data_IF_892676990139
#
_entry.id   IF_892676990139
#
_cell.length_a   1.000
_cell.length_b   1.000
_cell.length_c   1.000
_cell.angle_alpha   90.00
_cell.angle_beta   90.00
_cell.angle_gamma   90.00
#
_symmetry.space_group_name_H-M   'P 1'
#
loop_
_entity.id
_entity.type
_entity.pdbx_description
1 polymer ?
#
# COMPACT_ATOMS: atom_id res chain seq x y z
N UNK A 1 -9.56 -3.69 16.07
CA UNK A 1 -10.57 -2.48 14.97
C UNK A 1 -10.32 -3.30 13.92
N UNK A 2 -9.83 -3.90 13.38
CA UNK A 2 -10.10 -5.54 12.42
C UNK A 2 -11.34 -6.21 12.22
N UNK A 3 -11.86 -6.66 13.31
CA UNK A 3 -13.32 -7.59 13.83
C UNK A 3 -14.41 -6.34 13.74
N UNK A 4 -14.25 -5.07 14.21
CA UNK A 4 -15.33 -3.89 13.70
C UNK A 4 -15.73 -3.41 12.63
N UNK A 5 -14.60 -4.13 11.72
CA UNK A 5 -14.23 -2.88 10.60
C UNK A 5 -15.05 -4.10 9.53
N UNK A 6 -14.75 -5.52 10.01
CA UNK A 6 -15.66 -6.76 9.17
C UNK A 6 -17.09 -6.40 9.42
N UNK A 7 -17.64 -6.24 10.53
CA UNK A 7 -18.52 -6.78 11.06
C UNK A 7 -19.49 -5.11 11.04
N UNK A 8 -18.47 -4.00 10.27
CA UNK A 8 -19.34 -3.35 9.24
C UNK A 8 -19.20 -3.56 7.59
N UNK A 9 -18.66 -4.71 7.51
CA UNK A 9 -18.88 -5.09 5.77
C UNK A 9 -18.01 -3.91 5.49
N UNK A 10 -16.78 -2.97 5.64
CA UNK A 10 -15.51 -2.88 4.76
C UNK A 10 -14.93 -3.55 4.16
N UNK A 11 -14.94 -4.53 4.79
CA UNK A 11 -14.01 -5.75 3.59
C UNK A 11 -14.33 -6.24 2.79
N UNK A 12 -15.97 -5.80 2.15
CA UNK A 12 -16.46 -6.20 0.47
C UNK A 12 -16.80 -4.80 0.23
N UNK A 13 -16.23 -5.17 -0.83
CA UNK A 13 -16.21 -4.15 -1.91
C UNK A 13 -17.59 -3.64 -2.07
N UNK A 14 -18.13 -1.94 -2.07
CA UNK A 14 -19.51 -1.85 -2.26
C UNK A 14 -20.05 -2.00 -3.64
N UNK A 15 -19.47 -2.20 -4.73
CA UNK A 15 -19.81 -2.33 -6.06
C UNK A 15 -20.65 -3.70 -5.78
N UNK A 16 -19.98 -4.63 -5.13
CA UNK A 16 -21.32 -5.74 -4.66
C UNK A 16 -22.23 -5.67 -4.50
N UNK A 17 -22.88 -4.51 -3.92
CA UNK A 17 -24.82 -4.27 -3.24
C UNK A 17 -24.86 -3.02 -4.05
N UNK A 18 -24.98 -2.85 -5.49
CA UNK A 18 -25.43 -2.03 -6.38
C UNK A 18 -26.47 -0.92 -5.55
N UNK A 19 -26.29 -0.18 -5.72
CA UNK A 19 -27.58 1.15 -5.20
C UNK A 19 -27.77 0.83 -3.37
N UNK A 20 -26.92 0.11 -2.76
CA UNK A 20 -26.99 0.33 -1.60
C UNK A 20 -26.11 1.51 -0.73
N UNK A 21 -24.86 1.99 -1.23
CA UNK A 21 -24.38 3.10 -1.05
C UNK A 21 -24.29 4.07 -1.99
N UNK A 22 -24.31 5.53 -1.96
CA UNK A 22 -23.86 6.27 -2.57
C UNK A 22 -22.42 6.31 -3.13
N UNK A 23 -22.15 6.84 -4.19
CA UNK A 23 -21.13 7.04 -4.71
C UNK A 23 -19.46 7.50 -3.76
N UNK A 24 -20.00 8.69 -2.77
CA UNK A 24 -19.01 8.89 -2.27
C UNK A 24 -18.90 7.98 -0.51
N UNK A 25 -20.37 7.47 -0.40
CA UNK A 25 -20.00 6.27 0.83
C UNK A 25 -19.13 5.54 0.26
N UNK A 26 -19.58 5.13 -0.82
CA UNK A 26 -18.62 3.45 -1.63
C UNK A 26 -16.99 3.61 -1.54
N UNK A 27 -16.49 5.07 -2.14
CA UNK A 27 -15.07 5.62 -2.07
C UNK A 27 -14.94 5.29 -0.51
N UNK A 28 -15.30 6.20 0.37
CA UNK A 28 -15.02 6.13 1.73
C UNK A 28 -15.18 5.32 2.70
N UNK A 29 -15.83 3.89 2.49
CA UNK A 29 -15.53 2.99 2.83
C UNK A 29 -14.27 2.06 2.43
N UNK A 30 -14.34 2.29 0.91
CA UNK A 30 -12.83 1.50 0.35
C UNK A 30 -11.44 2.68 1.30
N UNK A 31 -11.44 3.86 1.47
CA UNK A 31 -10.21 4.51 2.26
C UNK A 31 -10.56 3.97 3.60
N UNK A 32 -11.47 3.60 4.49
CA UNK A 32 -11.52 3.05 5.97
C UNK A 32 -10.75 2.00 5.78
N UNK A 33 -11.05 1.23 5.12
CA UNK A 33 -10.53 0.00 4.79
C UNK A 33 -9.46 -0.64 4.16
N UNK A 34 -8.49 0.41 3.24
CA UNK A 34 -7.38 0.37 3.21
C UNK A 34 -6.24 0.70 3.81
N UNK A 35 -6.77 1.79 4.86
CA UNK A 35 -6.23 2.29 5.85
C UNK A 35 -5.90 1.25 7.21
N UNK A 36 -6.79 0.53 7.45
CA UNK A 36 -6.91 -0.33 8.67
C UNK A 36 -5.93 -1.55 7.72
N UNK A 37 -6.16 -2.18 6.49
CA UNK A 37 -5.21 -2.70 5.93
C UNK A 37 -3.77 -2.75 6.03
N UNK A 38 -3.59 -1.35 5.68
CA UNK A 38 -1.86 -0.49 5.72
C UNK A 38 -1.42 -0.59 7.41
N UNK A 39 -2.02 -0.23 8.07
CA UNK A 39 -2.11 -0.12 9.52
C UNK A 39 -1.85 -1.97 10.12
N UNK A 40 -2.34 -2.72 9.80
CA UNK A 40 -2.22 -4.16 9.68
C UNK A 40 -0.47 -4.60 9.80
N UNK A 41 -0.63 -4.23 8.15
CA UNK A 41 0.81 -4.51 7.40
C UNK A 41 2.12 -3.68 8.61
N UNK A 42 1.79 -2.61 8.50
CA UNK A 42 2.95 -1.62 8.71
C UNK A 42 3.51 -1.88 10.62
N UNK A 43 1.92 -1.95 11.50
CA UNK A 43 2.14 -2.23 13.12
C UNK A 43 2.90 -4.30 13.14
N UNK A 44 2.53 -4.75 12.23
CA UNK A 44 3.09 -5.96 12.39
C UNK A 44 4.36 -6.01 11.95
N UNK A 45 4.74 -5.24 10.40
CA UNK A 45 6.14 -5.15 10.13
C UNK A 45 7.09 -4.88 10.76
N UNK A 46 6.42 -3.19 11.95
CA UNK A 46 7.46 -2.96 13.08
C UNK A 46 7.67 -4.03 14.23
N UNK A 47 6.40 -4.78 14.59
CA UNK A 47 6.79 -5.65 15.68
C UNK A 47 7.30 -7.14 15.08
N UNK A 48 7.38 -7.36 13.93
CA UNK A 48 8.01 -8.47 13.54
C UNK A 48 6.86 -9.62 13.58
N UNK A 49 5.73 -9.46 13.19
CA UNK A 49 4.21 -10.03 13.26
C UNK A 49 3.96 -10.69 12.48
N UNK A 50 3.46 -11.42 11.72
CA UNK A 50 2.12 -11.48 10.65
C UNK A 50 1.27 -11.06 10.53
N UNK A 51 0.52 -10.39 9.80
CA UNK A 51 -0.64 -9.40 9.53
C UNK A 51 -1.60 -10.47 9.84
N UNK A 52 -2.51 -9.64 10.34
CA UNK A 52 -4.12 -10.18 10.72
C UNK A 52 -5.10 -10.57 9.55
N UNK A 53 -5.12 -9.25 8.48
CA UNK A 53 -5.70 -9.76 7.31
C UNK A 53 -5.38 -10.20 6.20
N UNK A 54 -6.32 -11.81 5.95
CA UNK A 54 -5.55 -12.10 4.79
C UNK A 54 -6.20 -11.94 3.86
N UNK A 55 -5.04 -11.52 2.79
CA UNK A 55 -5.23 -10.78 1.40
C UNK A 55 -7.05 -12.18 0.61
N UNK A 56 -6.85 -12.96 1.38
CA UNK A 56 -8.09 -14.40 0.47
C UNK A 56 -9.37 -14.12 1.06
N UNK A 57 -9.49 -12.90 2.35
CA UNK A 57 -10.32 -12.66 2.95
C UNK A 57 -11.39 -11.03 2.83
N UNK A 58 -11.04 -10.96 2.20
CA UNK A 58 -11.98 -9.14 1.33
C UNK A 58 -11.22 -9.31 0.00
N UNK A 59 -12.76 -8.34 -0.95
CA UNK A 59 -12.55 -8.20 -1.95
C UNK A 59 -12.96 -6.61 -2.67
N UNK A 60 -12.84 -5.82 -1.19
CA UNK A 60 -12.87 -4.09 -1.45
C UNK A 60 -11.40 -3.94 -2.37
N UNK A 61 -12.00 -3.19 -3.21
CA UNK A 61 -11.09 -2.93 -4.40
C UNK A 61 -10.03 -1.43 -4.00
N UNK A 62 -9.07 -0.93 -4.57
CA UNK A 62 -8.54 0.17 -4.35
C UNK A 62 -8.97 1.39 -4.20
N UNK A 63 -9.01 2.33 -3.24
CA UNK A 63 -10.04 3.57 -3.81
C UNK A 63 -9.00 4.44 -5.12
N UNK A 64 -10.07 5.10 -5.57
CA UNK A 64 -9.85 6.03 -6.48
C UNK A 64 -8.88 6.86 -6.62
N UNK A 65 -8.12 7.36 -7.15
CA UNK A 65 -7.32 8.27 -7.06
C UNK A 65 -8.00 10.18 -7.49
N UNK A 66 -8.44 10.38 -6.06
CA UNK A 66 -9.29 11.85 -6.24
C UNK A 66 -9.01 12.50 -4.75
N UNK A 67 -8.60 13.71 -4.64
CA UNK A 67 -8.33 14.32 -3.67
C UNK A 67 -9.87 14.45 -3.11
N UNK A 68 -9.56 14.51 -1.53
CA UNK A 68 -11.40 14.98 -1.04
C UNK A 68 -11.83 16.03 -1.22
N UNK A 69 -11.33 17.49 -2.02
CA UNK A 69 -11.93 18.19 -2.17
C UNK A 69 -13.19 17.65 -3.07
N UNK A 70 -13.14 16.86 -3.87
CA UNK A 70 -14.27 16.61 -5.05
C UNK A 70 -14.94 15.34 -4.41
N UNK A 71 -14.85 14.97 -3.42
CA UNK A 71 -15.89 14.03 -2.42
C UNK A 71 -17.10 14.35 -1.27
N UNK A 72 -18.12 14.64 -1.76
CA UNK A 72 -18.99 15.19 -0.81
C UNK A 72 -19.78 14.24 -1.08
N UNK A 73 -21.02 14.42 0.00
CA UNK A 73 -22.48 13.34 0.07
C UNK A 73 -22.82 13.41 -1.01
N UNK A 74 -23.19 14.54 -1.74
CA UNK A 74 -23.81 14.82 -3.03
C UNK A 74 -23.24 14.65 -4.17
N UNK A 75 -21.95 13.79 -4.30
CA UNK A 75 -21.41 13.65 -5.73
C UNK A 75 -21.84 12.27 -5.99
N UNK A 76 -22.34 12.45 -7.64
CA UNK A 76 -23.30 11.72 -8.27
C UNK A 76 -22.69 10.69 -8.91
N UNK A 77 -21.33 11.26 -9.42
CA UNK A 77 -20.16 10.31 -9.71
C UNK A 77 -18.77 10.65 -9.06
N UNK A 78 -17.79 9.67 -9.17
CA UNK A 78 -16.62 9.53 -8.90
C UNK A 78 -16.19 10.56 -9.96
N UNK A 79 -15.11 11.33 -10.00
CA UNK A 79 -14.31 12.19 -10.91
C UNK A 79 -13.40 10.83 -11.29
N UNK A 80 -12.93 11.19 -12.83
CA UNK A 80 -11.74 10.40 -12.83
C UNK A 80 -10.53 10.72 -12.45
N UNK A 81 -9.68 9.82 -12.44
CA UNK A 81 -8.23 9.98 -11.75
C UNK A 81 -7.33 11.01 -12.28
N UNK A 82 -6.74 11.95 -11.21
CA UNK A 82 -6.44 13.17 -11.66
C UNK A 82 -4.67 12.70 -11.49
N UNK A 83 -3.65 13.37 -12.26
CA UNK A 83 -2.48 13.27 -13.02
C UNK A 83 -1.86 13.80 -11.46
N UNK A 84 -2.67 14.63 -10.90
CA UNK A 84 -1.25 15.57 -9.79
C UNK A 84 -2.38 15.12 -8.47
N UNK A 85 -2.61 14.10 -8.10
CA UNK A 85 -3.75 14.25 -6.60
C UNK A 85 -2.47 13.73 -5.62
N UNK A 86 -2.98 14.45 -4.39
CA UNK A 86 -2.39 14.36 -3.27
C UNK A 86 -3.14 13.07 -3.00
N UNK A 87 -4.19 12.32 -2.94
CA UNK A 87 -4.65 10.85 -2.94
C UNK A 87 -3.62 10.24 -3.16
N UNK A 88 -2.53 10.09 -4.75
CA UNK A 88 -1.90 9.40 -5.31
C UNK A 88 -0.68 8.42 -4.33
N UNK A 89 -0.39 9.34 -3.69
CA UNK A 89 0.32 8.49 -2.16
C UNK A 89 -0.53 7.53 -1.03
N UNK A 90 -1.48 7.62 -0.76
CA UNK A 90 -2.31 6.98 -0.22
C UNK A 90 -2.04 5.33 -1.03
N UNK A 91 -2.28 5.36 -2.52
CA UNK A 91 -2.64 4.35 -3.32
C UNK A 91 -1.64 3.96 -3.14
N UNK A 92 -0.25 4.32 -3.45
CA UNK A 92 0.84 3.72 -3.39
C UNK A 92 1.33 3.14 -2.29
N UNK A 93 1.10 3.54 -1.07
CA UNK A 93 1.25 2.97 0.60
C UNK A 93 0.74 1.41 0.05
N UNK A 94 -0.80 1.97 -0.21
CA UNK A 94 -1.47 0.73 -0.44
C UNK A 94 -1.15 -1.04 -1.23
N UNK A 95 0.02 -0.54 -2.01
CA UNK A 95 0.31 -1.01 -2.86
C UNK A 95 1.38 -1.67 -2.08
N UNK A 96 2.28 -0.58 -1.66
CA UNK A 96 3.41 -1.11 -1.15
C UNK A 96 3.31 -2.11 0.12
N UNK A 97 2.46 -1.77 0.65
CA UNK A 97 1.57 -2.69 1.84
C UNK A 97 1.10 -4.49 1.57
N UNK A 98 0.72 -4.42 0.30
CA UNK A 98 0.58 -5.69 -0.51
C UNK A 98 2.09 -6.15 -0.93
N UNK A 99 2.98 -5.45 -1.34
CA UNK A 99 4.15 -6.23 -1.57
C UNK A 99 4.82 -6.07 -0.21
N UNK A 100 5.24 -5.65 0.64
CA UNK A 100 5.37 -5.98 2.32
C UNK A 100 5.21 -8.16 2.24
N UNK A 101 3.59 -7.53 2.38
CA UNK A 101 3.08 -9.00 2.89
C UNK A 101 3.64 -10.16 1.74
N UNK A 102 3.32 -9.95 0.29
CA UNK A 102 3.82 -10.70 -0.75
C UNK A 102 5.10 -11.50 -0.33
N UNK A 103 6.04 -10.46 0.29
CA UNK A 103 7.73 -10.81 0.25
C UNK A 103 7.68 -11.67 1.48
N UNK A 104 6.81 -11.28 3.02
CA UNK A 104 6.83 -11.88 3.91
C UNK A 104 6.44 -13.12 4.04
N UNK A 105 5.29 -13.38 3.15
CA UNK A 105 4.45 -14.63 2.92
C UNK A 105 5.55 -16.04 2.24
N UNK A 106 6.46 -15.33 1.11
CA UNK A 106 7.26 -15.82 0.27
C UNK A 106 8.31 -17.31 1.39
N UNK A 107 8.09 -18.37 0.69
CA UNK A 107 9.03 -19.30 1.20
C UNK A 107 10.87 -19.69 1.55
N UNK A 108 10.44 -18.16 1.42
CA UNK A 108 12.08 -17.83 1.99
C UNK A 108 12.54 -17.53 3.22
N UNK A 109 11.15 -17.18 3.80
CA UNK A 109 11.46 -16.51 5.13
C UNK A 109 10.87 -17.54 6.22
N UNK A 110 10.62 -18.95 5.67
CA UNK A 110 10.32 -19.95 6.13
C UNK A 110 11.85 -20.53 6.83
N UNK A 111 11.99 -20.80 8.21
CA UNK A 111 12.65 -20.95 9.55
C UNK A 111 12.62 -22.99 8.77
N UNK A 112 12.15 -23.75 8.06
CA UNK A 112 11.58 -24.65 7.79
C UNK A 112 12.95 -25.20 6.21
N UNK A 113 12.77 -24.52 5.78
CA UNK A 113 13.08 -24.02 4.35
C UNK A 113 14.66 -23.68 3.91
N UNK A 114 15.43 -24.24 3.00
CA UNK A 114 16.91 -23.63 2.66
C UNK A 114 16.98 -23.22 1.81
N UNK A 115 17.09 -21.65 2.53
CA UNK A 115 17.08 -20.24 1.72
C UNK A 115 17.92 -20.30 -0.07
N UNK A 116 16.50 -19.96 -0.80
CA UNK A 116 17.41 -20.03 -2.57
C UNK A 116 17.80 -18.35 -2.63
N UNK A 117 18.79 -18.27 -2.80
CA UNK A 117 19.56 -16.70 -3.66
C UNK A 117 19.25 -16.28 -4.58
N UNK A 118 18.53 -17.32 -5.58
CA UNK A 118 17.72 -17.04 -6.94
C UNK A 118 16.34 -16.26 -6.85
N UNK A 119 15.73 -17.22 -5.81
CA UNK A 119 14.52 -16.57 -5.44
C UNK A 119 14.85 -15.47 -4.71
N UNK A 120 15.29 -14.94 -3.89
CA UNK A 120 15.80 -13.74 -3.06
C UNK A 120 16.26 -12.67 -3.98
N UNK A 121 16.79 -13.02 -4.89
CA UNK A 121 17.17 -12.02 -6.08
C UNK A 121 15.94 -11.31 -6.95
N UNK A 122 14.83 -12.15 -7.23
CA UNK A 122 13.94 -12.33 -7.60
C UNK A 122 12.68 -10.96 -7.33
N UNK A 123 12.70 -11.60 -5.61
CA UNK A 123 11.39 -10.57 -5.14
C UNK A 123 12.33 -8.93 -4.63
N UNK A 124 13.78 -9.42 -4.46
CA UNK A 124 14.16 -7.76 -4.43
C UNK A 124 14.66 -7.38 -5.97
N UNK A 125 14.30 -8.08 -7.06
CA UNK A 125 14.12 -7.35 -8.64
C UNK A 125 12.64 -6.80 -8.43
N UNK A 126 11.60 -7.47 -7.64
CA UNK A 126 10.16 -6.88 -7.51
C UNK A 126 10.12 -5.78 -7.01
N UNK A 127 10.79 -5.61 -5.92
CA UNK A 127 11.24 -4.24 -5.16
C UNK A 127 11.71 -3.32 -5.79
N UNK A 128 13.02 -3.49 -6.49
CA UNK A 128 13.82 -2.56 -7.23
C UNK A 128 12.26 -1.76 -8.84
N UNK A 129 11.94 -2.80 -9.20
CA UNK A 129 11.12 -2.70 -10.52
C UNK A 129 10.04 -1.91 -9.67
N UNK A 130 9.59 -2.29 -8.68
CA UNK A 130 8.19 -1.50 -7.91
C UNK A 130 8.61 0.19 -8.15
N UNK A 131 10.04 0.65 -7.45
CA UNK A 131 10.33 2.27 -7.11
C UNK A 131 10.74 2.51 -8.59
N UNK A 132 10.77 1.63 -9.73
CA UNK A 132 11.42 2.33 -10.64
C UNK A 132 10.01 3.08 -11.39
N UNK A 133 8.87 2.45 -10.90
CA UNK A 133 7.48 2.29 -11.89
C UNK A 133 7.07 3.38 -10.91
N UNK A 134 7.52 3.74 -10.03
CA UNK A 134 6.63 5.16 -9.41
C UNK A 134 6.89 6.57 -10.10
N UNK A 135 5.73 6.86 -10.15
CA UNK A 135 5.64 8.39 -10.72
C UNK A 135 6.71 9.09 -10.13
N UNK A 136 7.58 10.44 -11.26
CA UNK A 136 8.34 10.53 -10.93
C UNK A 136 8.35 11.92 -10.16
N UNK A 137 7.21 12.61 -9.56
CA UNK A 137 7.23 13.07 -7.56
C UNK A 137 7.45 12.17 -6.93
N UNK A 138 7.17 11.01 -6.73
CA UNK A 138 7.75 9.82 -5.59
C UNK A 138 8.55 9.26 -5.81
N UNK A 139 9.71 9.63 -7.03
CA UNK A 139 11.04 8.98 -6.95
C UNK A 139 11.62 9.78 -5.98
N UNK A 140 12.58 9.04 -4.91
CA UNK A 140 13.51 9.20 -4.13
C UNK A 140 14.90 9.80 -5.24
N UNK A 141 15.18 10.88 -5.93
CA UNK A 141 16.55 10.95 -6.85
C UNK A 141 17.53 10.85 -5.67
N UNK A 142 19.01 10.39 -6.42
CA UNK A 142 20.23 10.06 -6.12
C UNK A 142 20.80 11.38 -5.71
N UNK A 143 20.34 12.28 -6.16
CA UNK A 143 20.94 13.81 -5.98
C UNK A 143 20.17 14.19 -4.89
N UNK A 144 21.00 14.49 -3.81
CA UNK A 144 20.58 15.22 -2.35
C UNK A 144 19.82 16.72 -2.73
N UNK A 145 20.17 17.51 -4.03
CA UNK A 145 19.27 18.39 -4.00
C UNK A 145 17.93 18.73 -4.89
N UNK A 146 17.78 17.48 -5.38
CA UNK A 146 16.14 17.56 -5.93
C UNK A 146 15.47 16.38 -5.24
N UNK A 147 16.03 15.63 -4.10
CA UNK A 147 15.32 14.63 -3.12
C UNK A 147 14.87 15.67 -1.88
N UNK A 148 15.16 16.63 -1.78
CA UNK A 148 14.73 17.67 -1.01
C UNK A 148 14.21 18.90 -1.51
N UNK A 149 13.75 18.89 -2.79
CA UNK A 149 12.88 20.07 -3.66
C UNK A 149 11.46 19.45 -3.86
N UNK A 150 10.45 20.99 -3.14
CA UNK A 150 9.34 20.46 -3.28
C UNK A 150 8.83 20.50 -1.56
N UNK A 151 7.48 20.55 -1.54
CA UNK A 151 6.49 20.80 -0.32
C UNK A 151 7.02 19.67 0.57
N UNK A 152 7.02 19.68 2.30
CA UNK A 152 7.78 19.25 3.25
C UNK A 152 7.27 17.84 3.27
N UNK A 153 5.71 17.58 3.29
CA UNK A 153 5.08 16.44 3.04
C UNK A 153 5.13 15.67 1.49
N UNK A 154 5.66 16.18 0.43
CA UNK A 154 5.95 15.14 -0.51
C UNK A 154 7.50 14.79 -0.28
N UNK A 155 8.13 15.61 0.34
CA UNK A 155 9.87 15.13 0.88
C UNK A 155 9.34 13.67 1.71
N UNK A 156 8.76 13.73 2.80
CA UNK A 156 8.64 12.62 3.71
C UNK A 156 7.60 11.32 3.05
N UNK A 157 6.86 11.70 2.64
CA UNK A 157 6.40 10.64 1.27
C UNK A 157 7.71 9.83 0.33
N UNK A 158 8.08 10.29 -0.42
CA UNK A 158 9.29 10.02 -0.88
C UNK A 158 10.33 9.40 0.09
N UNK A 159 10.53 9.62 0.96
CA UNK A 159 11.19 9.17 2.28
C UNK A 159 10.73 8.23 2.52
N UNK A 160 9.58 7.96 3.04
CA UNK A 160 8.51 6.72 3.67
C UNK A 160 8.50 5.57 2.28
N UNK A 161 8.55 5.82 1.14
CA UNK A 161 7.99 4.83 0.58
C UNK A 161 9.33 3.98 0.22
N UNK A 162 10.47 4.94 -0.14
CA UNK A 162 11.74 4.20 -0.37
C UNK A 162 12.48 3.69 0.60
N UNK A 163 12.18 4.21 2.13
CA UNK A 163 12.68 3.35 3.14
C UNK A 163 12.06 2.20 3.36
N UNK A 164 10.97 1.81 3.67
CA UNK A 164 10.30 0.94 3.67
C UNK A 164 10.38 -0.02 2.70
N UNK A 165 10.47 0.23 1.31
CA UNK A 165 10.89 -0.40 0.01
C UNK A 165 12.90 -1.15 0.11
N UNK A 166 13.12 -0.34 0.74
CA UNK A 166 14.83 -0.69 1.14
C UNK A 166 15.26 -1.68 2.27
N UNK A 167 13.82 -1.52 3.28
CA UNK A 167 13.97 -2.51 4.52
C UNK A 167 13.57 -3.54 4.04
N UNK A 168 12.83 -4.04 3.21
CA UNK A 168 11.98 -5.02 2.47
C UNK A 168 13.03 -5.71 1.91
N UNK A 169 14.04 -5.40 1.33
CA UNK A 169 15.14 -5.21 0.18
C UNK A 169 16.32 -6.26 1.40
N UNK A 170 16.24 -5.66 2.37
CA UNK A 170 17.07 -5.91 3.13
C UNK A 170 16.80 -7.26 4.61
N UNK A 171 15.47 -7.14 4.44
CA UNK A 171 14.55 -8.20 5.46
C UNK A 171 14.81 -9.71 4.39
N UNK A 172 14.87 -9.53 2.77
CA UNK A 172 14.56 -10.84 2.23
C UNK A 172 16.29 -11.47 2.08
N UNK A 173 17.33 -10.61 2.22
CA UNK A 173 19.03 -11.06 1.86
C UNK A 173 19.76 -11.31 3.57
N UNK A 174 18.61 -11.15 4.61
CA UNK A 174 18.90 -11.67 5.99
C UNK A 174 19.33 -13.02 6.16
N UNK A 175 18.33 -14.10 5.70
CA UNK A 175 18.63 -14.94 6.31
C UNK A 175 19.99 -15.38 5.41
N UNK A 176 21.12 -14.75 4.62
CA UNK A 176 22.29 -14.93 3.67
C UNK A 176 23.40 -14.21 4.63
N UNK A 177 23.13 -13.31 5.20
CA UNK A 177 24.53 -12.84 6.19
C UNK A 177 24.93 -13.34 6.96
#
# INVERSE_FOLDING_TARGET
MINIARTMGLHIDPDTHPGKYSPFESEMRRRVWWDIYYLDVFISDCMSLPPLIDDATFNCNLPVDCDDSHLYPRTSMLPPPADDSDYMYFILKSRLAQLVKKIRRAPINDDQNQPDIKAAVALAQEVKDWLSALPPQFQLAADEGVASSGPPFLVAQRCELASIAHQIVLKIFHPFL
#
